data_IF_127176857434
#
_entry.id   IF_127176857434
#
_cell.length_a   1.000
_cell.length_b   1.000
_cell.length_c   1.000
_cell.angle_alpha   90.00
_cell.angle_beta   90.00
_cell.angle_gamma   90.00
#
_symmetry.space_group_name_H-M   'P 1'
#
loop_
_entity.id
_entity.type
_entity.pdbx_description
1 polymer ?
#
# COMPACT_ATOMS: atom_id res chain seq x y z
N UNK A 1 -5.71 12.39 -49.53
CA UNK A 1 -5.21 13.32 -48.62
C UNK A 1 -4.79 12.03 -47.88
N UNK A 2 -3.92 11.08 -47.83
CA UNK A 2 -3.17 10.06 -47.16
C UNK A 2 -3.41 10.34 -45.51
N UNK A 3 -4.20 9.41 -45.14
CA UNK A 3 -3.57 9.19 -43.26
C UNK A 3 -2.40 8.48 -42.94
N UNK A 4 -1.63 9.53 -42.35
CA UNK A 4 -0.36 8.71 -41.90
C UNK A 4 -0.99 7.92 -41.14
N UNK A 5 -0.29 6.83 -42.00
CA UNK A 5 -0.59 5.41 -40.28
C UNK A 5 0.51 5.53 -39.59
N UNK A 6 0.80 6.55 -39.16
CA UNK A 6 1.86 6.41 -38.15
C UNK A 6 1.95 5.40 -36.95
N UNK A 7 2.73 4.26 -37.42
CA UNK A 7 3.02 3.27 -36.60
C UNK A 7 3.94 4.12 -35.59
N UNK A 8 3.35 3.40 -33.86
CA UNK A 8 4.20 4.09 -32.83
C UNK A 8 5.67 4.09 -33.18
N UNK A 9 6.63 4.98 -32.62
CA UNK A 9 7.91 5.10 -32.53
C UNK A 9 8.47 3.96 -32.53
N UNK A 10 9.71 3.56 -33.12
CA UNK A 10 10.63 2.50 -31.80
C UNK A 10 10.57 2.45 -30.68
N UNK A 11 10.67 3.71 -29.91
CA UNK A 11 11.01 3.84 -28.89
C UNK A 11 10.65 5.37 -28.71
N UNK A 12 9.45 5.20 -27.60
CA UNK A 12 8.88 6.91 -27.73
C UNK A 12 9.61 7.56 -26.35
N UNK A 13 10.30 8.42 -26.59
CA UNK A 13 11.11 9.77 -25.62
C UNK A 13 10.52 10.41 -25.47
N UNK A 14 9.93 10.90 -24.41
CA UNK A 14 8.87 12.33 -23.97
C UNK A 14 9.45 13.16 -24.25
N UNK A 15 9.26 15.23 -24.28
CA UNK A 15 10.18 15.59 -24.45
C UNK A 15 10.47 16.52 -23.04
N UNK A 16 10.65 17.40 -22.82
CA UNK A 16 11.21 18.28 -21.79
C UNK A 16 9.52 18.31 -21.12
N UNK A 17 10.00 17.80 -19.68
CA UNK A 17 8.79 17.37 -18.46
C UNK A 17 8.84 18.36 -17.32
N UNK A 18 8.03 19.66 -16.79
CA UNK A 18 8.55 20.50 -15.67
C UNK A 18 7.70 19.59 -14.41
N UNK A 19 7.32 18.22 -15.02
CA UNK A 19 6.29 17.17 -13.42
C UNK A 19 8.01 16.97 -13.08
N UNK A 20 9.08 16.53 -13.04
CA UNK A 20 9.72 16.11 -12.04
C UNK A 20 10.12 17.28 -10.93
N UNK A 21 10.50 18.31 -11.44
CA UNK A 21 10.74 19.60 -10.45
C UNK A 21 9.72 19.77 -9.78
N UNK A 22 8.25 20.01 -10.31
CA UNK A 22 7.28 20.30 -9.33
C UNK A 22 7.41 19.25 -8.44
N UNK A 23 7.35 17.97 -8.68
CA UNK A 23 7.26 16.76 -7.66
C UNK A 23 8.18 17.10 -6.65
N UNK A 24 9.35 17.58 -6.99
CA UNK A 24 10.49 17.68 -6.47
C UNK A 24 10.39 18.85 -5.00
N UNK A 25 9.80 19.66 -5.82
CA UNK A 25 9.32 21.31 -4.99
C UNK A 25 8.52 20.54 -3.69
N UNK A 26 7.15 19.98 -4.25
CA UNK A 26 6.37 19.40 -3.48
C UNK A 26 6.69 18.57 -2.41
N UNK A 27 7.35 17.33 -2.52
CA UNK A 27 8.00 16.77 -1.11
C UNK A 27 8.82 17.21 -0.45
N UNK A 28 9.81 17.68 -1.22
CA UNK A 28 10.70 19.14 -0.24
C UNK A 28 10.00 19.95 0.68
N UNK A 29 9.01 20.83 0.14
CA UNK A 29 7.72 21.53 0.81
C UNK A 29 7.20 20.37 1.95
N UNK A 30 6.50 19.61 1.80
CA UNK A 30 5.92 17.92 2.46
C UNK A 30 7.02 17.68 4.12
N UNK A 31 8.14 17.40 3.15
CA UNK A 31 9.15 16.93 4.87
C UNK A 31 9.67 18.38 5.27
N UNK A 32 9.77 19.51 4.93
CA UNK A 32 9.95 20.50 6.22
C UNK A 32 8.57 20.94 6.33
N UNK A 33 7.53 21.01 6.34
CA UNK A 33 6.26 20.84 6.89
C UNK A 33 6.32 20.28 7.76
N UNK A 34 6.76 18.38 7.43
CA UNK A 34 6.04 17.33 8.78
C UNK A 34 7.07 17.55 9.66
N UNK A 35 8.56 17.90 9.52
CA UNK A 35 9.92 18.11 10.23
C UNK A 35 9.19 19.15 10.83
N UNK A 36 8.89 20.37 10.69
CA UNK A 36 8.91 21.66 11.47
C UNK A 36 7.40 21.20 12.18
N UNK A 37 6.07 20.67 11.56
CA UNK A 37 5.23 20.27 12.33
C UNK A 37 5.40 18.99 13.68
N UNK A 38 5.98 18.32 13.35
CA UNK A 38 6.40 17.04 14.38
C UNK A 38 7.78 17.82 15.93
N UNK A 39 8.15 19.21 15.07
CA UNK A 39 8.66 19.72 16.10
C UNK A 39 7.87 21.54 16.90
N UNK A 40 6.35 21.14 16.83
CA UNK A 40 5.53 22.21 17.00
C UNK A 40 5.81 23.66 16.36
N UNK A 41 6.44 23.98 15.20
CA UNK A 41 6.10 24.63 14.87
C UNK A 41 5.24 25.49 14.39
N UNK A 42 4.66 26.48 14.11
CA UNK A 42 3.18 26.86 13.37
C UNK A 42 3.20 26.35 12.30
N UNK A 43 4.00 27.08 11.44
CA UNK A 43 3.99 26.67 9.57
C UNK A 43 4.16 25.47 9.34
N UNK A 44 4.49 24.18 9.90
CA UNK A 44 4.82 23.27 9.83
C UNK A 44 3.73 22.73 9.04
N UNK A 45 2.42 22.60 9.61
CA UNK A 45 1.11 21.83 9.76
C UNK A 45 0.41 22.41 8.14
N UNK A 46 0.14 23.62 8.29
CA UNK A 46 -0.22 24.24 6.72
C UNK A 46 0.81 24.13 5.63
N UNK A 47 2.62 24.41 5.86
CA UNK A 47 3.13 24.18 4.53
C UNK A 47 3.39 22.18 3.86
N UNK A 48 3.09 21.64 5.96
CA UNK A 48 3.18 20.11 5.16
C UNK A 48 1.19 19.83 3.86
N UNK A 49 0.78 20.49 4.67
CA UNK A 49 -0.90 19.87 4.09
C UNK A 49 -0.53 20.65 2.60
N UNK A 50 0.10 22.17 2.58
CA UNK A 50 0.46 22.80 1.20
C UNK A 50 0.93 21.56 -0.14
N UNK A 51 2.60 21.29 0.94
CA UNK A 51 3.33 20.38 0.14
C UNK A 51 2.38 18.79 -0.15
N UNK A 52 1.59 18.59 0.32
CA UNK A 52 0.88 16.82 -0.24
C UNK A 52 -0.06 17.53 -0.82
N UNK A 53 -1.01 18.56 -0.75
CA UNK A 53 -1.94 19.07 -1.58
C UNK A 53 -1.33 19.13 -3.46
N UNK A 54 -0.11 19.95 -3.34
CA UNK A 54 0.73 20.09 -4.64
C UNK A 54 1.35 18.67 -4.88
N UNK A 55 1.76 17.85 -4.32
CA UNK A 55 2.10 16.10 -5.16
C UNK A 55 0.80 15.74 -5.68
N UNK A 56 -0.25 15.72 -5.09
CA UNK A 56 -1.93 14.97 -5.30
C UNK A 56 -1.50 15.66 -6.62
N UNK A 57 -1.59 17.08 -7.09
CA UNK A 57 -2.15 17.75 -7.70
C UNK A 57 -1.05 17.65 -8.86
N UNK A 58 0.46 17.42 -8.55
CA UNK A 58 0.96 17.05 -9.67
C UNK A 58 1.11 15.37 -10.29
N UNK A 59 0.69 14.64 -9.55
CA UNK A 59 0.62 13.04 -9.77
C UNK A 59 -0.46 13.18 -10.60
N UNK A 60 -1.47 13.95 -10.75
CA UNK A 60 -3.29 14.03 -10.96
C UNK A 60 -2.47 14.68 -12.54
N UNK A 61 -1.81 15.48 -12.77
CA UNK A 61 -1.67 15.97 -14.18
C UNK A 61 -0.54 15.04 -14.98
N UNK A 62 0.46 14.57 -14.15
CA UNK A 62 1.33 13.66 -14.88
C UNK A 62 0.95 12.13 -15.23
N UNK A 63 -0.10 11.72 -14.08
CA UNK A 63 -0.85 10.06 -15.03
C UNK A 63 -1.57 10.78 -15.88
N UNK A 64 -2.45 11.95 -16.00
CA UNK A 64 -3.01 12.55 -16.80
C UNK A 64 -2.33 13.00 -18.49
N UNK A 65 -1.33 13.04 -18.43
CA UNK A 65 -0.34 13.38 -19.61
C UNK A 65 0.66 11.95 -20.12
N UNK A 66 0.57 11.23 -19.44
CA UNK A 66 1.23 10.07 -19.69
C UNK A 66 -0.25 9.15 -20.28
N UNK A 67 -1.31 9.25 -19.55
CA UNK A 67 -2.47 8.65 -20.19
C UNK A 67 -2.97 9.10 -22.07
N UNK A 68 -2.49 10.26 -21.98
CA UNK A 68 -2.78 11.26 -22.94
C UNK A 68 -1.85 10.83 -23.65
N UNK A 69 -0.47 10.46 -23.49
CA UNK A 69 0.64 10.18 -25.11
C UNK A 69 0.22 7.87 -24.99
N UNK A 70 -0.74 7.90 -24.16
CA UNK A 70 -0.57 6.06 -24.00
C UNK A 70 -2.14 5.92 -25.57
N UNK A 71 -3.29 6.93 -25.47
CA UNK A 71 -4.28 6.78 -25.74
C UNK A 71 -3.85 8.01 -27.31
N UNK A 72 -2.87 8.86 -27.74
CA UNK A 72 -2.17 9.12 -28.66
C UNK A 72 -1.54 7.74 -29.08
N UNK A 73 -1.48 6.99 -29.25
CA UNK A 73 -0.72 5.64 -29.70
C UNK A 73 0.93 5.97 -29.90
N UNK A 74 1.28 6.78 -28.75
CA UNK A 74 2.80 6.99 -29.04
C UNK A 74 3.91 5.86 -28.12
N UNK A 75 2.93 4.84 -27.47
CA UNK A 75 3.77 3.97 -26.87
C UNK A 75 3.55 2.53 -27.58
N UNK A 76 4.94 2.12 -27.77
CA UNK A 76 5.14 0.88 -28.95
C UNK A 76 5.21 -0.49 -27.61
N UNK A 77 5.56 -1.49 -28.24
CA UNK A 77 5.86 -2.75 -27.56
C UNK A 77 6.78 -2.70 -26.42
N UNK A 78 7.33 -1.62 -26.88
CA UNK A 78 8.84 -2.02 -26.10
C UNK A 78 8.56 -1.50 -25.18
N UNK A 79 7.79 0.05 -25.12
CA UNK A 79 7.24 0.90 -24.09
C UNK A 79 6.68 -0.15 -23.31
N UNK A 80 5.63 -1.15 -23.78
CA UNK A 80 5.01 -1.80 -22.99
C UNK A 80 5.75 -2.96 -22.22
N UNK A 81 6.88 -3.69 -22.76
CA UNK A 81 7.95 -4.14 -21.95
C UNK A 81 8.34 -3.63 -20.50
N UNK A 82 8.87 -2.29 -21.15
CA UNK A 82 9.95 -1.37 -20.25
C UNK A 82 9.14 -1.22 -19.16
N UNK A 83 7.79 -0.85 -18.80
CA UNK A 83 6.35 -0.30 -18.06
C UNK A 83 6.39 -1.55 -17.43
N UNK A 84 6.29 -2.53 -17.76
CA UNK A 84 5.95 -4.19 -17.07
C UNK A 84 7.32 -4.52 -16.09
N UNK A 85 8.89 -4.41 -16.96
CA UNK A 85 9.97 -4.58 -16.09
C UNK A 85 10.08 -3.53 -14.58
N UNK A 86 9.48 -1.78 -14.98
CA UNK A 86 9.39 -1.10 -14.47
C UNK A 86 8.56 -1.13 -12.89
N UNK A 87 6.96 -1.71 -13.38
CA UNK A 87 6.48 -2.57 -12.12
C UNK A 87 6.95 -3.55 -11.30
N UNK A 88 7.33 -4.33 -12.17
CA UNK A 88 7.92 -5.65 -11.30
C UNK A 88 8.75 -4.80 -10.61
N UNK A 89 9.94 -4.24 -10.77
CA UNK A 89 10.90 -3.58 -9.86
C UNK A 89 10.59 -2.52 -8.47
N UNK A 90 9.44 -1.74 -9.37
CA UNK A 90 8.97 -1.31 -8.24
C UNK A 90 8.06 -2.24 -7.03
N UNK A 91 7.49 -3.17 -7.28
CA UNK A 91 6.67 -4.22 -6.11
C UNK A 91 8.23 -4.67 -4.96
N UNK A 92 8.86 -5.44 -6.34
CA UNK A 92 10.37 -5.87 -5.74
C UNK A 92 10.58 -4.73 -4.22
N UNK A 93 10.91 -3.63 -4.91
CA UNK A 93 11.34 -2.71 -3.81
C UNK A 93 10.39 -2.35 -2.73
N UNK A 94 8.42 -2.55 -2.61
CA UNK A 94 7.91 -2.80 -1.83
C UNK A 94 8.09 -4.05 -1.34
N UNK A 95 8.53 -4.92 -1.22
CA UNK A 95 8.78 -6.39 -1.10
C UNK A 95 9.83 -6.15 -0.10
N UNK A 96 10.96 -5.21 -0.22
CA UNK A 96 11.94 -5.01 0.39
C UNK A 96 11.86 -3.89 1.66
N UNK A 97 10.68 -3.05 1.00
CA UNK A 97 10.52 -2.54 2.50
C UNK A 97 9.81 -2.96 3.52
N UNK A 98 8.58 -3.61 3.03
CA UNK A 98 7.45 -4.78 4.12
C UNK A 98 9.01 -5.83 4.75
N UNK A 99 9.82 -6.04 3.81
CA UNK A 99 10.51 -7.42 4.33
C UNK A 99 11.60 -6.75 5.80
N UNK A 100 12.14 -5.30 5.58
CA UNK A 100 12.47 -4.47 6.80
C UNK A 100 11.55 -4.10 7.97
N UNK A 101 10.34 -4.42 7.48
CA UNK A 101 9.35 -4.45 8.93
C UNK A 101 9.04 -5.66 9.60
N UNK A 102 8.88 -6.42 8.43
CA UNK A 102 8.88 -7.71 9.35
C UNK A 102 10.36 -8.21 9.83
N UNK A 103 11.69 -7.82 9.43
CA UNK A 103 12.82 -8.35 9.87
C UNK A 103 12.62 -7.66 11.24
N UNK A 104 12.31 -6.31 11.37
CA UNK A 104 12.50 -5.61 12.69
C UNK A 104 11.38 -6.23 13.93
N UNK A 105 10.51 -6.85 13.02
CA UNK A 105 9.47 -7.69 14.04
C UNK A 105 9.90 -8.80 14.30
N UNK A 106 11.11 -9.65 13.78
CA UNK A 106 11.55 -11.38 13.99
C UNK A 106 12.70 -10.73 14.59
N UNK A 107 13.24 -9.45 14.87
CA UNK A 107 14.32 -9.34 15.36
C UNK A 107 14.17 -9.43 16.92
N UNK A 108 12.95 -8.47 17.14
CA UNK A 108 12.43 -8.14 18.23
C UNK A 108 12.19 -9.21 18.98
N UNK A 109 10.84 -10.11 18.53
CA UNK A 109 9.90 -11.49 18.67
C UNK A 109 10.75 -12.53 19.36
N UNK A 110 11.81 -12.85 17.99
CA UNK A 110 12.45 -14.10 18.32
C UNK A 110 14.02 -13.90 18.57
N UNK A 111 14.62 -12.54 18.59
CA UNK A 111 16.31 -12.81 19.38
C UNK A 111 16.02 -11.93 20.35
N UNK A 112 15.71 -10.46 20.40
CA UNK A 112 15.65 -9.49 21.68
C UNK A 112 14.53 -10.40 22.75
N UNK A 113 13.75 -10.50 22.55
CA UNK A 113 12.76 -10.80 23.76
C UNK A 113 13.36 -12.21 24.15
N UNK A 114 13.76 -13.25 23.66
CA UNK A 114 14.46 -14.39 24.92
C UNK A 114 15.60 -13.96 25.21
N UNK A 115 16.39 -13.07 24.85
CA UNK A 115 17.98 -12.11 25.56
C UNK A 115 17.47 -11.61 26.36
N UNK A 116 16.11 -10.55 26.75
CA UNK A 116 16.15 -9.64 27.85
C UNK A 116 15.68 -10.60 28.81
N UNK A 117 14.52 -11.78 28.61
CA UNK A 117 14.17 -13.17 29.89
C UNK A 117 15.17 -14.32 30.36
N UNK A 118 16.53 -14.19 29.44
CA UNK A 118 17.49 -15.27 30.26
C UNK A 118 17.85 -14.49 31.27
N UNK A 119 18.70 -15.77 32.26
CA UNK A 119 19.09 -16.10 33.41
C UNK A 119 19.85 -14.53 33.67
N UNK A 120 21.01 -14.47 32.75
CA UNK A 120 21.67 -12.61 33.00
C UNK A 120 20.67 -11.59 33.06
N UNK A 121 20.43 -11.76 32.34
CA UNK A 121 19.30 -10.17 32.02
C UNK A 121 18.25 -10.16 33.46
N UNK A 122 17.89 -11.40 34.18
CA UNK A 122 16.89 -11.11 35.19
C UNK A 122 17.64 -10.37 36.40
N UNK A 123 18.85 -10.34 36.40
CA UNK A 123 19.69 -9.35 37.43
C UNK A 123 18.78 -7.61 37.10
N UNK A 124 18.49 -7.22 35.87
CA UNK A 124 18.05 -6.17 35.57
C UNK A 124 16.75 -5.95 35.40
N UNK A 125 15.96 -7.21 35.27
CA UNK A 125 14.56 -7.17 35.11
C UNK A 125 13.83 -8.36 35.89
N UNK A 126 13.95 -9.12 36.78
CA UNK A 126 14.11 -10.06 37.97
C UNK A 126 12.56 -10.44 37.60
N UNK A 127 11.53 -9.52 37.02
CA UNK A 127 9.90 -9.27 37.16
C UNK A 127 9.31 -9.97 35.65
N UNK A 128 10.72 -9.65 34.70
CA UNK A 128 10.32 -9.75 33.25
C UNK A 128 10.45 -11.33 32.46
N UNK A 129 8.94 -11.64 32.20
CA UNK A 129 8.70 -12.56 31.45
C UNK A 129 8.95 -12.57 29.83
N UNK A 130 9.60 -13.38 29.40
CA UNK A 130 9.82 -13.26 27.54
C UNK A 130 8.34 -13.53 27.32
N UNK A 131 7.49 -12.90 26.30
CA UNK A 131 6.31 -13.25 26.19
C UNK A 131 5.67 -11.95 25.33
N UNK A 132 5.61 -12.64 24.04
CA UNK A 132 4.82 -11.35 23.16
C UNK A 132 4.07 -11.08 23.36
N UNK A 133 3.66 -9.28 23.43
CA UNK A 133 2.50 -9.08 23.85
C UNK A 133 2.18 -9.04 25.44
N UNK A 134 2.91 -9.45 25.47
CA UNK A 134 3.29 -9.02 27.30
C UNK A 134 3.96 -7.84 28.06
N UNK A 135 4.04 -8.00 29.43
CA UNK A 135 4.25 -6.57 29.99
C UNK A 135 5.91 -6.34 29.69
N UNK A 136 6.53 -5.05 29.32
CA UNK A 136 7.32 -4.45 29.43
C UNK A 136 8.20 -4.56 30.41
N UNK A 137 9.80 -4.71 30.06
CA UNK A 137 11.05 -4.35 31.35
C UNK A 137 10.47 -3.33 32.04
N UNK A 138 10.85 -3.44 33.36
CA UNK A 138 10.32 -2.62 34.32
C UNK A 138 8.71 -1.69 34.08
N UNK A 139 7.99 -2.06 33.85
CA UNK A 139 6.48 -1.75 33.80
C UNK A 139 6.57 -0.55 33.26
N UNK A 140 7.11 0.04 32.24
CA UNK A 140 7.22 1.24 31.22
C UNK A 140 5.53 1.31 30.30
N UNK A 141 5.32 0.06 30.37
CA UNK A 141 4.37 0.22 29.17
C UNK A 141 3.01 0.23 30.46
N UNK A 142 2.00 0.28 30.00
CA UNK A 142 0.40 -0.05 30.58
C UNK A 142 0.30 -1.07 29.70
N UNK A 143 -0.70 -1.97 31.06
CA UNK A 143 -1.32 -3.37 30.42
C UNK A 143 -1.97 -3.09 29.64
N UNK A 144 -1.94 -4.03 28.44
CA UNK A 144 -2.75 -3.96 27.11
C UNK A 144 -2.93 -5.61 26.52
N UNK A 145 -4.37 -5.13 25.80
CA UNK A 145 -4.19 -6.53 25.00
C UNK A 145 -4.14 -7.15 23.64
N UNK A 146 -3.62 -7.99 23.08
CA UNK A 146 -3.30 -8.59 21.91
C UNK A 146 -4.63 -8.47 21.41
N UNK A 147 -4.29 -8.93 19.75
CA UNK A 147 -5.50 -8.40 18.62
C UNK A 147 -5.79 -9.93 18.28
N UNK A 148 -6.01 -10.61 18.85
CA UNK A 148 -6.49 -12.04 18.35
C UNK A 148 -7.04 -12.39 16.53
N UNK A 149 -7.07 -13.42 15.82
CA UNK A 149 -7.17 -13.60 14.55
C UNK A 149 -8.63 -13.44 14.11
N UNK A 150 -9.38 -13.66 15.34
CA UNK A 150 -10.94 -13.75 14.91
C UNK A 150 -11.80 -12.88 15.99
N UNK A 151 -12.71 -11.80 15.23
CA UNK A 151 -13.62 -12.21 14.19
C UNK A 151 -12.97 -11.54 12.73
N UNK A 152 -12.55 -10.18 13.19
CA UNK A 152 -12.05 -9.42 12.51
C UNK A 152 -10.71 -9.50 11.30
N UNK A 153 -9.60 -9.87 11.73
CA UNK A 153 -8.63 -10.49 10.98
C UNK A 153 -9.22 -11.57 9.58
N UNK A 154 -9.93 -12.61 9.92
CA UNK A 154 -10.19 -13.44 9.68
C UNK A 154 -11.42 -13.02 8.30
N UNK A 155 -12.44 -12.16 8.78
CA UNK A 155 -12.90 -11.51 7.29
C UNK A 155 -12.45 -10.42 6.88
N UNK A 156 -11.79 -10.31 7.17
CA UNK A 156 -10.97 -8.56 6.08
C UNK A 156 -9.64 -10.17 5.56
N UNK A 157 -9.18 -11.15 5.68
CA UNK A 157 -8.73 -12.11 5.05
C UNK A 157 -9.76 -12.86 3.78
N UNK A 158 -11.03 -13.12 4.22
CA UNK A 158 -12.00 -13.22 3.39
C UNK A 158 -12.53 -12.47 2.29
N UNK A 159 -12.41 -11.08 2.76
CA UNK A 159 -12.43 -9.96 1.72
C UNK A 159 -11.27 -9.82 0.76
N UNK A 160 -10.19 -9.93 1.09
CA UNK A 160 -9.17 -9.84 0.11
C UNK A 160 -8.81 -10.98 -0.83
N UNK A 161 -9.33 -11.80 -0.03
CA UNK A 161 -8.83 -13.15 -1.06
C UNK A 161 -10.05 -13.05 -1.90
N UNK A 162 -11.06 -12.88 -1.83
CA UNK A 162 -11.94 -12.78 -2.55
C UNK A 162 -12.37 -11.95 -4.07
N UNK A 163 -11.86 -9.98 -3.03
CA UNK A 163 -11.16 -9.41 -3.67
C UNK A 163 -10.24 -9.53 -5.24
N UNK A 164 -9.63 -10.40 -4.93
CA UNK A 164 -8.64 -11.07 -5.96
C UNK A 164 -9.09 -12.06 -6.92
N UNK A 165 -10.11 -12.91 -6.10
CA UNK A 165 -10.78 -13.28 -7.03
C UNK A 165 -11.80 -12.79 -8.30
N UNK A 166 -12.31 -11.30 -7.84
CA UNK A 166 -12.98 -11.10 -8.55
C UNK A 166 -12.64 -10.24 -9.30
N UNK A 167 -11.17 -9.69 -9.21
CA UNK A 167 -10.13 -9.06 -9.77
C UNK A 167 -9.38 -10.10 -11.30
N UNK A 168 -9.26 -10.86 -10.61
CA UNK A 168 -9.10 -11.78 -12.07
C UNK A 168 -10.47 -12.40 -12.71
N UNK A 169 -11.06 -12.47 -12.62
CA UNK A 169 -12.40 -12.17 -13.16
C UNK A 169 -12.91 -11.12 -14.22
N UNK A 170 -12.37 -9.95 -13.37
CA UNK A 170 -12.39 -8.62 -14.58
C UNK A 170 -11.62 -8.90 -15.99
N UNK A 171 -9.75 -9.66 -15.36
CA UNK A 171 -8.99 -9.70 -16.48
C UNK A 171 -9.18 -10.26 -17.73
N UNK A 172 -10.03 -11.52 -16.86
CA UNK A 172 -10.24 -12.58 -18.01
C UNK A 172 -11.52 -11.75 -18.54
N UNK A 173 -12.47 -11.38 -18.10
CA UNK A 173 -13.21 -10.70 -19.53
C UNK A 173 -12.66 -9.47 -19.76
N UNK A 174 -11.91 -8.47 -19.23
CA UNK A 174 -11.16 -7.66 -20.21
C UNK A 174 -9.95 -8.71 -21.18
N UNK A 175 -9.47 -9.58 -21.18
CA UNK A 175 -8.83 -10.42 -22.49
C UNK A 175 -10.25 -11.23 -23.43
N UNK A 176 -11.15 -11.45 -22.94
CA UNK A 176 -12.02 -11.86 -24.23
C UNK A 176 -13.00 -10.16 -24.50
N UNK A 177 -12.92 -9.29 -23.93
CA UNK A 177 -12.90 -8.01 -24.71
C UNK A 177 -14.88 -7.69 -24.41
N UNK A 178 -15.41 -8.34 -23.06
CA UNK A 178 -16.39 -7.82 -22.47
C UNK A 178 -16.07 -6.85 -21.30
N UNK A 179 -15.75 -5.90 -21.59
CA UNK A 179 -15.84 -4.51 -21.22
C UNK A 179 -16.66 -4.57 -19.88
N UNK A 180 -18.48 -4.33 -20.47
CA UNK A 180 -19.22 -4.37 -19.16
C UNK A 180 -18.57 -4.98 -17.68
N UNK A 181 -18.60 -6.72 -18.76
CA UNK A 181 -18.72 -7.60 -17.02
C UNK A 181 -16.85 -6.84 -16.70
N UNK A 182 -15.67 -6.68 -17.19
CA UNK A 182 -14.60 -6.12 -16.34
C UNK A 182 -15.26 -5.09 -15.87
N UNK A 183 -16.10 -4.16 -15.88
CA UNK A 183 -16.13 -2.83 -15.22
C UNK A 183 -17.09 -3.61 -13.81
N UNK A 184 -17.96 -4.03 -13.93
CA UNK A 184 -18.57 -5.04 -12.99
C UNK A 184 -18.06 -5.66 -12.08
N UNK A 185 -17.45 -6.46 -12.20
CA UNK A 185 -16.09 -7.24 -11.76
C UNK A 185 -15.25 -6.62 -10.42
N UNK A 186 -14.40 -5.60 -11.52
CA UNK A 186 -13.25 -4.51 -11.44
C UNK A 186 -13.95 -4.08 -9.61
N UNK A 187 -15.52 -2.95 -10.15
CA UNK A 187 -16.01 -2.38 -9.57
C UNK A 187 -16.31 -3.08 -7.60
N UNK A 188 -16.60 -4.57 -7.81
CA UNK A 188 -16.99 -5.72 -6.90
C UNK A 188 -15.37 -5.28 -6.19
N UNK A 189 -14.31 -5.41 -7.07
CA UNK A 189 -12.75 -5.61 -5.78
C UNK A 189 -12.74 -4.44 -5.48
N UNK A 190 -13.05 -3.44 -5.90
CA UNK A 190 -12.79 -1.79 -4.78
C UNK A 190 -14.04 -1.87 -3.59
N UNK A 191 -14.95 -2.05 -4.40
CA UNK A 191 -15.84 -2.35 -2.55
C UNK A 191 -15.52 -3.34 -1.80
N UNK A 192 -14.90 -4.63 -2.17
CA UNK A 192 -14.37 -5.38 -1.46
C UNK A 192 -13.34 -4.79 -0.60
N UNK A 193 -12.13 -4.17 -1.21
CA UNK A 193 -11.52 -3.34 -0.54
C UNK A 193 -11.02 -2.56 0.14
N UNK A 194 -12.78 -1.38 -0.44
CA UNK A 194 -12.82 -0.71 0.72
C UNK A 194 -13.72 -0.69 1.49
N UNK A 195 -14.63 -1.77 1.75
CA UNK A 195 -15.14 -2.81 3.25
C UNK A 195 -13.96 -3.75 3.90
N UNK A 196 -12.50 -3.54 3.06
CA UNK A 196 -11.88 -4.18 4.21
C UNK A 196 -11.29 -2.82 5.14
N UNK A 197 -11.13 -2.24 4.56
CA UNK A 197 -10.54 -0.81 4.87
C UNK A 197 -11.66 -0.11 6.20
N UNK A 198 -12.86 -0.39 5.76
CA UNK A 198 -13.71 0.15 6.79
C UNK A 198 -13.37 -0.94 8.05
N UNK A 199 -13.16 -2.03 8.35
CA UNK A 199 -13.05 -3.29 9.23
C UNK A 199 -11.60 -3.13 9.43
N UNK A 200 -10.36 -2.51 8.57
CA UNK A 200 -9.45 -1.92 9.32
C UNK A 200 -9.28 -0.68 10.56
N UNK A 201 -10.03 0.09 9.82
CA UNK A 201 -10.35 1.51 11.16
C UNK A 201 -11.15 1.01 12.54
N UNK A 202 -11.92 0.09 12.46
CA UNK A 202 -12.85 -0.53 13.62
C UNK A 202 -11.85 -1.41 14.47
N UNK A 203 -11.28 -2.27 13.73
CA UNK A 203 -10.11 -2.79 14.43
C UNK A 203 -8.81 -1.93 15.56
N UNK A 204 -8.69 -0.55 14.91
CA UNK A 204 -7.72 0.44 15.10
C UNK A 204 -8.79 0.81 16.36
N UNK A 205 -10.03 1.08 16.15
CA UNK A 205 -10.94 1.96 17.31
C UNK A 205 -10.92 1.23 18.34
N UNK A 206 -10.91 -0.08 18.28
CA UNK A 206 -11.74 -1.09 19.23
C UNK A 206 -9.87 -1.75 19.73
N UNK A 207 -8.66 -1.78 19.04
CA UNK A 207 -8.07 -1.59 20.10
C UNK A 207 -7.36 -0.79 20.69
N UNK A 208 -7.37 0.64 20.57
CA UNK A 208 -6.73 1.73 21.46
C UNK A 208 -8.31 2.15 22.47
N UNK A 209 -9.62 1.81 22.05
CA UNK A 209 -10.48 2.05 23.21
C UNK A 209 -11.10 0.44 24.14
N UNK A 210 -10.64 -0.26 23.95
CA UNK A 210 -11.17 -1.93 24.31
C UNK A 210 -9.65 -2.49 24.73
N UNK A 211 -8.90 -2.23 23.98
CA UNK A 211 -7.62 -3.18 24.47
C UNK A 211 -6.54 -2.60 24.99
N UNK A 212 -6.62 -1.54 25.03
CA UNK A 212 -5.53 -0.37 25.35
C UNK A 212 -4.22 -0.34 24.73
N UNK A 213 -4.32 -1.18 23.35
CA UNK A 213 -3.62 -1.45 22.39
C UNK A 213 -3.27 -0.08 21.43
N UNK A 214 -2.07 0.61 21.85
CA UNK A 214 -1.84 1.94 21.06
C UNK A 214 -0.14 1.66 20.41
N UNK A 215 -0.04 2.80 19.39
CA UNK A 215 1.28 2.85 19.62
C UNK A 215 2.54 3.08 20.43
N UNK A 216 2.21 3.37 21.49
CA UNK A 216 2.94 3.69 22.57
C UNK A 216 2.78 2.39 23.17
N UNK A 217 2.56 1.52 22.96
CA UNK A 217 2.34 -0.05 24.00
C UNK A 217 3.86 -0.61 23.51
N UNK A 218 4.55 -0.06 23.74
CA UNK A 218 6.08 -0.88 23.90
C UNK A 218 6.07 -1.32 21.80
N UNK A 219 7.15 -1.92 21.66
CA UNK A 219 7.73 -2.81 20.87
C UNK A 219 6.86 -3.89 20.05
N UNK A 220 5.53 -4.63 20.46
CA UNK A 220 4.70 -5.02 20.38
C UNK A 220 3.71 -3.72 19.71
N UNK A 221 2.70 -2.57 20.20
CA UNK A 221 2.31 -1.71 19.79
C UNK A 221 2.58 -1.41 18.45
N UNK A 222 4.05 -0.66 18.30
CA UNK A 222 4.78 -0.22 17.61
C UNK A 222 4.88 -0.88 16.12
N UNK A 223 5.01 -1.91 16.43
CA UNK A 223 5.30 -2.68 15.13
C UNK A 223 3.65 -3.60 14.52
N UNK A 224 3.49 -3.41 15.46
CA UNK A 224 1.64 -4.03 15.19
C UNK A 224 0.86 -3.07 14.31
N UNK A 225 1.17 -1.63 14.24
CA UNK A 225 0.28 -0.48 13.97
C UNK A 225 1.07 0.16 12.89
N UNK A 226 2.52 -0.70 12.61
CA UNK A 226 3.34 0.26 11.69
C UNK A 226 3.92 -1.12 10.29
N UNK A 227 3.03 -1.89 10.77
CA UNK A 227 3.57 -2.93 9.38
C UNK A 227 1.86 -3.25 8.62
N UNK A 228 0.68 -3.03 10.23
CA UNK A 228 -0.70 -3.07 9.82
C UNK A 228 -1.33 -1.46 8.41
N UNK A 229 -0.78 -0.69 9.19
CA UNK A 229 -1.08 0.67 9.01
C UNK A 229 -0.20 0.58 7.49
N UNK A 230 1.23 0.57 7.45
CA UNK A 230 1.84 0.31 6.29
C UNK A 230 0.85 -0.22 5.17
N UNK A 231 0.45 -1.63 5.45
CA UNK A 231 -0.18 -2.18 4.37
C UNK A 231 -1.39 -1.51 4.07
N UNK A 232 -2.06 -0.85 4.93
CA UNK A 232 -3.14 -0.34 4.90
C UNK A 232 -3.71 1.32 3.91
N UNK A 233 -2.14 1.31 3.99
CA UNK A 233 -1.99 2.46 2.53
C UNK A 233 -1.63 2.04 1.77
N UNK A 234 -1.11 0.73 0.89
CA UNK A 234 -0.97 -0.13 0.17
C UNK A 234 -2.18 -0.08 -0.45
N UNK A 235 -2.95 -0.72 0.19
CA UNK A 235 -4.58 -1.48 -0.02
C UNK A 235 -5.01 0.15 -0.54
N UNK A 236 -5.08 1.01 0.19
CA UNK A 236 -6.20 2.55 -0.08
C UNK A 236 -5.15 2.95 -1.47
N UNK A 237 -4.01 3.40 -1.63
CA UNK A 237 -3.41 3.42 -2.62
C UNK A 237 -3.91 2.09 -3.67
N UNK A 238 -4.03 1.02 -3.69
CA UNK A 238 -4.04 -0.06 -5.08
C UNK A 238 -5.64 -0.03 -5.09
N UNK A 239 -6.95 0.40 -4.13
CA UNK A 239 -8.18 0.82 -4.55
C UNK A 239 -8.27 2.03 -5.64
N UNK A 240 -7.69 3.46 -5.11
CA UNK A 240 -7.13 4.29 -6.25
C UNK A 240 -6.82 4.22 -7.38
N UNK A 241 -5.42 3.30 -7.69
CA UNK A 241 -5.76 2.77 -8.97
C UNK A 241 -6.22 1.86 -9.39
N UNK A 242 -6.86 0.85 -9.05
CA UNK A 242 -8.35 0.22 -9.68
C UNK A 242 -9.64 1.17 -10.06
N UNK A 243 -9.36 2.63 -9.00
CA UNK A 243 -10.72 3.21 -9.36
C UNK A 243 -10.50 3.94 -10.82
N UNK A 244 -8.91 4.47 -11.02
CA UNK A 244 -8.40 5.10 -12.35
C UNK A 244 -8.91 4.45 -13.12
N UNK A 245 -8.61 2.59 -13.09
CA UNK A 245 -8.44 1.86 -14.26
C UNK A 245 -10.00 1.83 -14.23
N UNK A 246 -10.93 1.52 -13.56
CA UNK A 246 -12.14 1.46 -13.91
C UNK A 246 -12.67 2.67 -14.86
N UNK A 247 -12.48 3.75 -13.98
CA UNK A 247 -12.71 4.85 -15.22
C UNK A 247 -11.97 4.85 -16.50
N UNK A 248 -11.18 4.28 -16.69
CA UNK A 248 -10.43 4.22 -18.36
C UNK A 248 -10.94 2.59 -18.87
N UNK A 249 -11.52 2.33 -18.10
CA UNK A 249 -12.47 0.59 -18.55
C UNK A 249 -13.47 1.49 -19.42
N UNK A 250 -14.47 2.14 -18.19
CA UNK A 250 -15.55 2.89 -19.10
C UNK A 250 -15.53 3.80 -19.95
N UNK A 251 -14.58 4.21 -20.14
CA UNK A 251 -14.24 5.33 -21.44
C UNK A 251 -13.54 4.68 -22.24
N UNK A 252 -12.95 2.86 -22.41
CA UNK A 252 -12.76 2.67 -23.53
C UNK A 252 -11.07 2.12 -23.74
N UNK A 253 -10.49 2.85 -22.98
CA UNK A 253 -8.74 2.77 -23.41
C UNK A 253 -8.09 1.76 -23.05
N UNK A 254 -8.95 0.41 -22.71
CA UNK A 254 -8.10 -0.80 -23.56
C UNK A 254 -8.61 -2.08 -24.07
N UNK A 255 -8.02 -2.57 -24.70
CA UNK A 255 -7.85 -3.40 -25.52
C UNK A 255 -7.61 -4.94 -24.88
N UNK A 256 -7.71 -5.96 -25.52
CA UNK A 256 -7.11 -7.69 -25.22
C UNK A 256 -6.12 -7.16 -25.22
N UNK A 257 -5.69 -6.59 -26.00
CA UNK A 257 -3.99 -6.80 -26.69
C UNK A 257 -3.18 -5.76 -25.65
N UNK A 258 -4.06 -4.36 -25.34
CA UNK A 258 -3.32 -3.35 -24.94
C UNK A 258 -3.80 -2.91 -23.80
N UNK A 259 -3.53 -2.71 -22.64
CA UNK A 259 -3.98 -3.31 -21.39
C UNK A 259 -3.02 -3.31 -20.26
N UNK A 260 -1.77 -2.75 -20.50
CA UNK A 260 -1.19 -2.73 -19.08
C UNK A 260 -1.17 -2.05 -17.70
N UNK A 261 -1.71 -0.86 -17.94
CA UNK A 261 -2.08 0.34 -16.89
C UNK A 261 -3.18 -0.96 -15.99
N UNK A 262 -3.99 -1.82 -16.43
CA UNK A 262 -4.80 -2.37 -16.30
C UNK A 262 -4.12 -3.83 -15.58
N UNK A 263 -3.05 -4.41 -16.11
CA UNK A 263 -1.87 -5.39 -15.32
C UNK A 263 -1.13 -4.87 -14.33
N UNK A 264 -0.59 -4.11 -14.65
CA UNK A 264 0.03 -3.19 -13.51
C UNK A 264 -0.70 -3.11 -12.18
N UNK A 265 -1.89 -2.46 -11.82
CA UNK A 265 -2.70 -2.20 -11.04
C UNK A 265 -3.08 -3.60 -10.58
N UNK A 266 -3.15 -4.39 -11.07
CA UNK A 266 -3.92 -6.08 -11.09
C UNK A 266 -3.19 -6.66 -10.38
N UNK A 267 -1.30 -6.81 -10.70
CA UNK A 267 -0.10 -6.99 -10.03
C UNK A 267 -0.11 -6.36 -8.34
N UNK A 268 -0.12 -4.63 -8.32
CA UNK A 268 0.07 -4.33 -7.39
C UNK A 268 -1.09 -4.86 -6.32
N UNK A 269 -2.07 -5.07 -7.01
CA UNK A 269 -3.17 -5.66 -5.69
C UNK A 269 -2.99 -7.02 -5.48
N UNK A 270 -2.61 -7.85 -6.26
CA UNK A 270 -2.18 -9.08 -5.69
C UNK A 270 -1.45 -9.48 -4.99
N UNK A 271 -0.06 -8.05 -4.78
CA UNK A 271 0.75 -7.69 -4.11
C UNK A 271 0.87 -7.46 -2.68
N UNK A 272 0.13 -6.67 -2.64
CA UNK A 272 -1.28 -6.20 -1.17
C UNK A 272 -1.81 -7.40 -0.37
N UNK A 273 -2.54 -8.52 -1.19
CA UNK A 273 -3.29 -9.60 -1.04
C UNK A 273 -1.89 -10.72 -0.01
N UNK A 274 -0.94 -10.51 -0.77
CA UNK A 274 0.17 -11.80 -0.52
C UNK A 274 1.17 -11.32 0.89
N UNK A 275 1.30 -9.90 1.04
CA UNK A 275 1.53 -8.73 2.02
C UNK A 275 0.63 -9.31 3.78
N UNK A 276 -0.53 -8.92 3.19
CA UNK A 276 -1.67 -9.50 4.17
C UNK A 276 -1.49 -10.59 4.71
N UNK A 277 -1.52 -12.23 3.69
CA UNK A 277 -1.18 -13.56 4.18
C UNK A 277 -0.24 -13.61 5.05
N UNK A 278 0.70 -12.79 5.02
CA UNK A 278 2.27 -12.66 5.26
C UNK A 278 2.22 -11.76 6.75
N UNK A 279 0.86 -10.64 6.54
CA UNK A 279 0.48 -10.05 8.26
C UNK A 279 -0.60 -11.31 9.29
N UNK A 280 -1.49 -11.49 8.29
CA UNK A 280 -2.63 -12.20 9.14
C UNK A 280 -1.64 -13.67 9.58
N UNK A 281 -0.94 -14.30 9.36
CA UNK A 281 -0.33 -15.63 9.83
C UNK A 281 0.61 -14.97 11.40
N UNK A 282 1.68 -13.55 10.62
CA UNK A 282 2.76 -13.65 11.48
C UNK A 282 2.18 -12.59 12.68
N UNK A 283 1.52 -11.79 12.72
CA UNK A 283 1.08 -10.62 13.60
C UNK A 283 -0.42 -11.12 14.94
N UNK A 284 -1.35 -12.35 13.76
CA UNK A 284 -2.34 -12.68 14.43
C UNK A 284 -2.62 -13.56 15.29
N UNK A 285 -1.31 -14.76 14.33
CA UNK A 285 -1.86 -16.14 15.11
C UNK A 285 -0.23 -16.45 15.49
N UNK A 286 1.11 -15.86 15.36
CA UNK A 286 2.59 -16.04 15.62
C UNK A 286 2.34 -15.02 17.32
#
# INVERSE_FOLDING_TARGET
MSAHNTAAPYYFVPGPSRWPLLAGIALLVTMAGASAWVNDVAWGMPANLLGLAGLIAVLYCWFGDAIGESEGGLYSQRIDYSFRWSMAWFIVSEVMFFGAFFGALFYARVISMPWLGDIDHKFIWPDFAAHWGGASPAGTVDEFRTMGPFPIPTINTALLLTSGVTLTIAHHALRAGHRAQTAIWLFATIVLGATFMGFQAYEYIHAYTELNLKLTSGIYGSTFFMLTGFHGFHVTMGAIMLSVVLYRVLKGHFTPDHHFAFEGAAWYWHFVDVVWLGLYVVIYWL
#
